data_IF_639530735722
#
_entry.id   IF_639530735722
#
_cell.length_a   1.000
_cell.length_b   1.000
_cell.length_c   1.000
_cell.angle_alpha   90.00
_cell.angle_beta   90.00
_cell.angle_gamma   90.00
#
_symmetry.space_group_name_H-M   'P 1'
#
loop_
_entity.id
_entity.type
_entity.pdbx_description
1 polymer ?
#
# COMPACT_ATOMS: atom_id res chain seq x y z
N UNK A 1 -85.46 -35.61 10.96
CA UNK A 1 -83.65 -35.20 10.05
C UNK A 1 -82.43 -34.99 11.50
N UNK A 2 -82.44 -35.94 12.26
CA UNK A 2 -81.36 -35.73 13.45
C UNK A 2 -80.08 -35.60 13.51
N UNK A 3 -79.54 -35.11 13.39
CA UNK A 3 -77.80 -34.62 13.33
C UNK A 3 -77.47 -35.21 15.03
N UNK A 4 -76.70 -36.22 14.15
CA UNK A 4 -75.81 -37.24 15.27
C UNK A 4 -74.12 -36.32 15.62
N UNK A 5 -74.25 -35.89 16.99
CA UNK A 5 -72.89 -34.86 16.83
C UNK A 5 -71.90 -36.03 17.53
N UNK A 6 -71.14 -36.69 16.87
CA UNK A 6 -70.21 -37.85 17.75
C UNK A 6 -69.26 -36.67 18.46
N UNK A 7 -69.10 -36.86 19.44
CA UNK A 7 -67.77 -36.29 20.60
C UNK A 7 -66.47 -37.00 20.94
N UNK A 8 -65.76 -36.98 19.88
CA UNK A 8 -64.16 -37.37 20.41
C UNK A 8 -63.24 -36.86 21.45
N UNK A 9 -63.50 -37.35 22.14
CA UNK A 9 -62.61 -37.34 23.49
C UNK A 9 -61.04 -37.82 23.20
N UNK A 10 -59.93 -36.78 23.04
CA UNK A 10 -58.66 -37.17 23.07
C UNK A 10 -58.14 -37.57 24.18
N UNK A 11 -57.70 -38.74 24.49
CA UNK A 11 -56.87 -38.70 25.63
C UNK A 11 -55.38 -38.32 25.61
N UNK A 12 -55.33 -37.06 25.85
CA UNK A 12 -53.52 -36.66 25.99
C UNK A 12 -52.95 -37.29 26.90
N UNK A 13 -51.80 -38.13 26.83
CA UNK A 13 -51.12 -38.66 27.67
C UNK A 13 -49.85 -37.94 27.70
N UNK A 14 -49.68 -36.89 28.96
CA UNK A 14 -48.93 -36.55 29.04
C UNK A 14 -47.30 -37.49 29.62
N UNK A 15 -46.47 -37.10 28.44
CA UNK A 15 -45.00 -37.59 28.48
C UNK A 15 -44.36 -36.73 29.34
N UNK A 16 -44.20 -36.60 30.58
CA UNK A 16 -43.45 -36.01 31.61
C UNK A 16 -41.71 -36.31 30.61
N UNK A 17 -41.06 -35.39 29.74
CA UNK A 17 -39.93 -35.59 29.61
C UNK A 17 -39.18 -34.93 30.73
N UNK A 18 -38.57 -35.13 31.37
CA UNK A 18 -37.96 -34.85 31.86
C UNK A 18 -36.79 -34.01 31.48
N UNK A 19 -36.82 -32.26 31.87
CA UNK A 19 -35.83 -31.56 31.94
C UNK A 19 -34.79 -31.98 31.62
N UNK A 20 -33.58 -32.66 30.96
CA UNK A 20 -32.21 -32.15 31.00
C UNK A 20 -31.50 -31.03 31.27
N UNK A 21 -30.96 -30.94 31.90
CA UNK A 21 -30.50 -29.41 32.60
C UNK A 21 -29.71 -29.47 31.14
N UNK A 22 -30.07 -28.14 30.29
CA UNK A 22 -29.19 -27.51 29.62
C UNK A 22 -27.96 -26.84 30.24
N UNK A 23 -27.16 -27.67 30.40
CA UNK A 23 -26.02 -26.67 30.74
C UNK A 23 -25.97 -25.65 29.55
N UNK A 24 -26.33 -24.15 29.87
CA UNK A 24 -25.85 -23.42 28.73
C UNK A 24 -24.62 -23.17 29.34
N UNK A 25 -23.74 -24.15 28.36
CA UNK A 25 -22.16 -24.14 28.23
C UNK A 25 -22.54 -22.36 27.49
N UNK A 26 -21.44 -21.61 27.98
CA UNK A 26 -21.64 -20.33 27.64
C UNK A 26 -20.18 -20.72 26.74
N UNK A 27 -20.48 -20.90 25.22
CA UNK A 27 -19.75 -20.52 24.24
C UNK A 27 -19.29 -19.55 24.25
N UNK A 28 -18.24 -18.86 24.67
CA UNK A 28 -18.00 -18.00 24.42
C UNK A 28 -17.51 -17.75 22.53
N UNK A 29 -18.20 -17.31 21.87
CA UNK A 29 -18.41 -16.85 20.34
C UNK A 29 -16.71 -16.58 19.75
N UNK A 30 -16.33 -17.55 18.90
CA UNK A 30 -15.46 -17.21 18.18
C UNK A 30 -15.09 -15.49 18.14
N UNK A 31 -13.80 -14.58 18.22
CA UNK A 31 -13.88 -13.34 18.61
C UNK A 31 -12.54 -12.71 18.28
N UNK A 32 -12.36 -12.26 17.36
CA UNK A 32 -11.00 -11.02 17.75
C UNK A 32 -11.05 -10.27 18.12
N UNK A 33 -9.69 -9.86 18.70
CA UNK A 33 -9.05 -8.49 18.90
C UNK A 33 -7.99 -7.96 18.18
N UNK A 34 -8.00 -6.40 17.99
CA UNK A 34 -7.00 -5.53 17.48
C UNK A 34 -6.19 -4.91 18.41
N UNK A 35 -5.37 -5.01 18.26
CA UNK A 35 -4.09 -3.98 19.30
C UNK A 35 -3.05 -2.97 18.70
N UNK A 36 -3.72 -1.86 17.62
CA UNK A 36 -2.18 -1.32 17.74
C UNK A 36 -0.60 -1.05 18.18
N UNK A 37 0.34 -1.08 17.40
CA UNK A 37 1.39 -0.44 18.29
C UNK A 37 1.32 1.04 18.48
N UNK A 38 0.62 1.61 17.84
CA UNK A 38 -0.13 2.86 17.66
C UNK A 38 -1.18 3.25 16.82
N UNK A 39 -2.00 3.88 17.77
CA UNK A 39 -3.15 4.83 16.83
C UNK A 39 -2.62 5.95 15.82
N UNK A 40 -1.49 6.46 16.11
CA UNK A 40 -0.71 7.71 15.44
C UNK A 40 -0.21 7.71 14.83
N UNK A 41 0.57 7.42 13.94
CA UNK A 41 2.18 7.29 12.87
C UNK A 41 2.18 8.52 12.24
N UNK A 42 3.51 8.49 11.86
CA UNK A 42 4.20 9.47 10.86
C UNK A 42 4.03 8.40 9.67
N UNK A 43 3.89 9.26 8.52
CA UNK A 43 4.27 8.50 7.11
C UNK A 43 5.39 7.76 7.00
N UNK A 44 5.45 7.00 6.42
CA UNK A 44 6.25 6.04 6.27
C UNK A 44 7.27 5.61 7.15
N UNK A 45 6.49 5.62 8.58
CA UNK A 45 7.45 4.39 10.16
C UNK A 45 5.78 3.50 9.88
N UNK A 46 6.94 2.61 10.16
CA UNK A 46 6.57 1.09 10.51
C UNK A 46 5.84 0.89 11.71
N UNK A 47 4.61 0.38 12.06
CA UNK A 47 4.09 -0.08 13.09
C UNK A 47 3.90 -1.19 12.87
N UNK A 48 3.18 -2.13 13.87
CA UNK A 48 2.47 -2.78 13.87
C UNK A 48 0.93 -2.98 14.92
N UNK A 49 0.22 -4.27 14.52
CA UNK A 49 -1.50 -4.46 14.40
C UNK A 49 -1.44 -6.07 15.40
N UNK A 50 -1.34 -6.40 17.02
CA UNK A 50 -1.60 -7.30 16.92
C UNK A 50 -2.76 -8.03 16.90
N UNK A 51 -3.47 -9.50 16.34
CA UNK A 51 -4.82 -9.79 15.97
C UNK A 51 -4.54 -11.02 17.37
N UNK A 52 -5.64 -10.68 17.97
CA UNK A 52 -5.24 -11.67 19.32
C UNK A 52 -7.10 -12.50 19.10
N UNK A 53 -6.75 -13.93 19.15
CA UNK A 53 -8.16 -14.32 19.32
C UNK A 53 -8.59 -15.48 20.24
N UNK A 54 -9.56 -15.99 20.40
CA UNK A 54 -10.34 -16.39 21.78
C UNK A 54 -10.03 -18.23 21.46
N UNK A 55 -9.63 -18.29 19.98
CA UNK A 55 -9.44 -20.21 19.51
C UNK A 55 -8.39 -19.83 18.79
N UNK A 56 -7.76 -20.94 18.28
CA UNK A 56 -7.13 -20.66 17.11
C UNK A 56 -7.55 -20.17 15.87
N UNK A 57 -6.84 -19.63 14.81
CA UNK A 57 -7.08 -18.60 13.90
C UNK A 57 -6.64 -19.92 12.42
N UNK A 58 -7.48 -20.20 11.80
CA UNK A 58 -7.52 -21.10 11.04
C UNK A 58 -7.37 -20.15 9.48
N UNK A 59 -7.95 -19.09 9.05
CA UNK A 59 -7.50 -18.58 7.99
C UNK A 59 -8.25 -16.54 8.78
N UNK A 60 -6.89 -16.14 8.38
CA UNK A 60 -6.63 -14.36 8.40
C UNK A 60 -6.64 -14.02 7.32
N UNK A 61 -7.72 -13.00 7.04
CA UNK A 61 -7.14 -11.46 5.88
C UNK A 61 -7.42 -10.28 6.27
N UNK A 62 -6.38 -10.07 5.86
CA UNK A 62 -6.20 -8.16 5.83
C UNK A 62 -6.13 -7.30 4.85
N UNK A 63 -7.35 -6.08 5.33
CA UNK A 63 -7.93 -5.22 3.99
C UNK A 63 -7.49 -3.69 4.55
N UNK A 64 -7.17 -2.92 3.92
CA UNK A 64 -7.35 -1.34 3.89
C UNK A 64 -8.00 -1.04 2.98
N UNK A 65 -9.16 -1.32 2.16
CA UNK A 65 -10.13 -1.18 1.88
C UNK A 65 -11.51 -1.61 1.67
N UNK A 66 -11.57 -2.65 2.98
CA UNK A 66 -12.81 -3.07 3.44
C UNK A 66 -12.97 -4.31 2.28
N UNK A 67 -11.97 -4.85 1.43
CA UNK A 67 -12.05 -5.82 0.99
C UNK A 67 -12.91 -5.76 -0.38
N UNK A 68 -12.68 -4.45 -0.75
CA UNK A 68 -13.20 -4.36 -1.76
C UNK A 68 -12.54 -4.87 -2.68
N UNK A 69 -10.67 -5.13 -3.45
CA UNK A 69 -9.90 -5.42 -3.92
C UNK A 69 -9.68 -7.18 -3.61
N UNK A 70 -10.32 -7.59 -2.49
CA UNK A 70 -10.07 -8.97 -1.91
C UNK A 70 -9.25 -9.13 -0.49
N UNK A 71 -7.92 -8.46 -0.56
CA UNK A 71 -7.09 -8.48 0.55
C UNK A 71 -6.51 -9.58 1.21
N UNK A 72 -5.47 -9.91 1.91
CA UNK A 72 -4.50 -10.16 1.92
C UNK A 72 -4.34 -11.40 2.89
N UNK A 73 -4.76 -13.05 2.49
CA UNK A 73 -5.06 -14.18 3.30
C UNK A 73 -3.68 -15.36 3.54
N UNK A 74 -3.88 -15.68 4.45
CA UNK A 74 -3.07 -17.01 5.21
C UNK A 74 -3.71 -17.81 5.98
N UNK A 75 -2.79 -19.16 6.33
CA UNK A 75 -3.41 -20.22 6.60
C UNK A 75 -2.81 -20.57 7.88
N UNK A 76 -3.42 -21.20 8.62
CA UNK A 76 -2.39 -22.08 9.99
C UNK A 76 -1.60 -20.54 11.06
N UNK A 77 -2.67 -20.24 11.95
CA UNK A 77 -2.08 -19.18 12.94
C UNK A 77 -2.23 -19.74 14.00
N UNK A 78 -1.57 -19.29 15.10
CA UNK A 78 -2.65 -19.47 16.64
C UNK A 78 -3.22 -18.53 16.92
N UNK A 79 -3.23 -18.44 18.23
CA UNK A 79 -4.39 -17.39 18.92
C UNK A 79 -4.19 -15.72 18.76
N UNK A 80 -2.60 -15.44 18.46
CA UNK A 80 -2.16 -14.79 18.37
C UNK A 80 -1.60 -14.29 17.16
N UNK A 81 -1.31 -13.21 16.42
CA UNK A 81 -0.77 -12.82 14.95
C UNK A 81 -0.37 -11.52 14.70
N UNK A 82 1.04 -11.23 14.30
CA UNK A 82 1.30 -10.04 14.36
C UNK A 82 1.03 -9.38 12.29
N UNK A 83 0.31 -8.25 11.97
CA UNK A 83 0.72 -7.66 10.98
C UNK A 83 1.43 -6.74 11.18
N UNK A 84 1.89 -5.94 9.96
CA UNK A 84 3.29 -5.12 9.49
C UNK A 84 2.62 -4.18 8.96
N UNK A 85 2.74 -2.76 9.20
CA UNK A 85 2.25 -1.97 8.15
C UNK A 85 3.60 -0.69 7.98
N UNK A 86 2.82 0.14 7.17
CA UNK A 86 3.32 1.55 7.25
C UNK A 86 2.63 2.36 5.60
N UNK A 87 2.47 3.55 5.84
CA UNK A 87 1.58 4.49 4.82
C UNK A 87 2.54 5.21 4.26
N UNK A 88 2.47 6.23 3.06
CA UNK A 88 2.86 6.50 2.01
C UNK A 88 1.85 8.08 1.73
N UNK A 89 0.37 7.85 2.69
CA UNK A 89 -0.17 9.04 2.57
C UNK A 89 -0.82 9.89 3.62
N UNK A 90 -1.22 10.36 3.75
CA UNK A 90 -1.84 11.35 5.06
C UNK A 90 -3.32 10.78 5.29
N UNK A 91 -3.57 11.24 6.63
CA UNK A 91 -5.06 10.79 7.01
C UNK A 91 -5.55 9.70 7.75
N UNK A 92 -7.01 9.46 8.07
CA UNK A 92 -6.97 8.15 8.25
C UNK A 92 -7.30 7.14 7.75
N UNK A 93 -6.55 6.07 7.73
CA UNK A 93 -6.50 4.84 7.01
C UNK A 93 -7.12 3.75 8.36
N UNK A 94 -8.25 2.98 7.70
CA UNK A 94 -9.02 1.91 8.52
C UNK A 94 -8.73 0.64 8.02
N UNK A 95 -8.19 -0.28 8.74
CA UNK A 95 -7.46 -1.77 8.25
C UNK A 95 -8.26 -2.96 9.34
N UNK A 96 -8.93 -3.44 8.47
CA UNK A 96 -10.08 -4.54 7.92
C UNK A 96 -9.30 -5.73 8.43
N UNK A 97 -10.12 -6.38 9.28
CA UNK A 97 -9.19 -8.08 9.46
C UNK A 97 -10.54 -8.37 9.88
N UNK A 98 -10.35 -10.19 8.80
CA UNK A 98 -11.18 -10.78 9.19
C UNK A 98 -10.52 -12.26 10.12
N UNK A 99 -11.00 -12.90 10.42
CA UNK A 99 -10.64 -14.07 10.89
C UNK A 99 -11.53 -15.07 11.17
N UNK A 100 -11.17 -16.62 10.74
CA UNK A 100 -12.19 -17.74 10.20
C UNK A 100 -11.54 -19.43 11.77
N UNK A 101 -12.22 -19.59 12.62
CA UNK A 101 -11.57 -20.64 12.79
C UNK A 101 -11.55 -22.08 12.39
N UNK A 102 -11.15 -23.16 13.01
CA UNK A 102 -11.49 -24.61 12.76
C UNK A 102 -12.69 -24.78 12.38
N UNK A 103 -13.74 -24.09 13.03
CA UNK A 103 -15.18 -24.44 13.04
C UNK A 103 -15.92 -23.57 12.00
N UNK A 104 -15.57 -22.83 11.29
CA UNK A 104 -15.02 -22.15 9.91
C UNK A 104 -16.19 -20.61 10.18
N UNK A 105 -15.89 -20.62 11.80
CA UNK A 105 -16.89 -19.33 12.37
C UNK A 105 -15.80 -18.11 12.10
N UNK A 106 -16.37 -17.04 11.54
CA UNK A 106 -15.92 -15.84 11.44
C UNK A 106 -16.18 -14.62 12.01
N UNK A 107 -15.01 -14.12 12.93
CA UNK A 107 -15.24 -12.45 13.09
C UNK A 107 -14.36 -11.66 12.71
N UNK A 108 -14.98 -10.40 12.55
CA UNK A 108 -14.23 -9.11 11.59
C UNK A 108 -14.37 -7.92 12.53
N UNK A 109 -13.08 -7.42 12.71
CA UNK A 109 -12.76 -6.41 13.46
C UNK A 109 -12.21 -4.99 12.54
N UNK A 110 -12.31 -3.55 12.54
CA UNK A 110 -11.66 -2.60 12.14
C UNK A 110 -11.08 -2.09 13.42
N UNK A 111 -9.94 -1.53 12.70
CA UNK A 111 -9.38 -0.56 13.21
C UNK A 111 -8.52 0.88 12.53
N UNK A 112 -8.72 1.89 13.04
CA UNK A 112 -8.78 3.20 12.51
C UNK A 112 -6.96 3.90 12.89
N UNK A 113 -6.49 3.92 12.08
CA UNK A 113 -5.41 4.06 12.15
C UNK A 113 -4.75 6.08 11.55
N UNK A 114 -4.51 7.20 12.13
CA UNK A 114 -4.52 8.45 11.84
C UNK A 114 -2.70 8.79 11.31
N UNK A 115 -2.54 9.23 9.84
CA UNK A 115 -1.10 9.34 9.63
C UNK A 115 -1.17 10.49 9.15
N UNK A 116 -0.05 11.36 10.29
CA UNK A 116 0.00 12.52 10.17
C UNK A 116 1.54 12.68 9.19
N UNK A 117 1.91 13.77 8.92
CA UNK A 117 2.69 14.47 8.42
C UNK A 117 4.29 14.20 8.67
N UNK A 118 4.17 14.12 10.04
CA UNK A 118 5.76 14.28 10.71
C UNK A 118 6.95 15.56 10.38
N UNK A 119 8.01 14.89 10.39
CA UNK A 119 9.58 15.57 9.32
C UNK A 119 8.79 15.16 8.07
N UNK A 120 8.32 14.22 7.36
CA UNK A 120 8.10 13.85 5.61
C UNK A 120 8.11 15.51 4.85
N UNK A 121 8.69 14.90 4.17
CA UNK A 121 9.16 16.60 2.78
C UNK A 121 7.71 15.75 1.82
N UNK A 122 7.53 16.61 1.10
CA UNK A 122 6.14 16.12 0.23
C UNK A 122 6.65 16.80 -1.05
N UNK A 123 7.44 15.52 -2.06
CA UNK A 123 7.95 16.09 -3.35
C UNK A 123 6.45 17.16 -4.19
N UNK A 124 7.07 17.83 -4.73
CA UNK A 124 6.25 18.66 -5.69
C UNK A 124 6.56 19.00 -6.91
N UNK A 125 7.72 18.60 -7.51
CA UNK A 125 8.16 18.73 -8.61
C UNK A 125 9.62 17.84 -9.07
N UNK A 126 10.09 17.74 -10.39
CA UNK A 126 11.12 16.72 -10.94
C UNK A 126 11.38 17.46 -12.27
N UNK A 127 12.34 17.93 -12.38
CA UNK A 127 13.37 18.46 -13.68
C UNK A 127 14.43 17.50 -13.92
N UNK A 128 14.31 17.20 -15.39
CA UNK A 128 15.68 16.26 -15.41
C UNK A 128 16.43 17.54 -16.14
N UNK A 129 17.60 17.78 -16.17
CA UNK A 129 18.74 18.44 -17.05
C UNK A 129 19.64 17.60 -17.77
N UNK A 130 19.90 16.84 -17.43
CA UNK A 130 20.39 15.86 -18.75
C UNK A 130 20.89 14.28 -18.10
N UNK A 131 20.80 13.67 -19.21
CA UNK A 131 20.65 12.03 -19.36
C UNK A 131 21.60 11.55 -20.16
N UNK A 132 21.66 9.88 -19.60
CA UNK A 132 22.83 9.17 -21.05
C UNK A 132 21.58 9.32 -22.00
N UNK A 133 22.54 9.60 -23.31
CA UNK A 133 22.37 9.38 -24.83
C UNK A 133 21.13 10.47 -24.63
N UNK A 134 21.43 11.64 -23.89
CA UNK A 134 20.58 13.03 -24.27
C UNK A 134 20.53 13.43 -25.84
N UNK A 135 19.67 13.61 -26.68
CA UNK A 135 19.62 13.88 -28.15
C UNK A 135 20.30 13.05 -29.01
N UNK A 136 20.27 11.62 -28.46
CA UNK A 136 20.33 10.68 -29.67
C UNK A 136 18.99 10.10 -29.83
N UNK A 137 18.94 9.91 -31.36
CA UNK A 137 17.60 8.61 -31.81
C UNK A 137 17.08 7.79 -30.98
N UNK A 138 16.07 8.11 -30.52
CA UNK A 138 15.57 6.88 -29.55
C UNK A 138 14.30 5.77 -30.64
N UNK A 139 13.52 7.06 -31.74
CA UNK A 139 12.45 6.56 -32.71
C UNK A 139 13.30 6.69 -33.56
N UNK A 140 13.87 5.71 -34.92
CA UNK A 140 14.57 5.74 -35.49
C UNK A 140 13.88 5.45 -36.95
N UNK A 141 12.42 5.82 -36.76
CA UNK A 141 11.18 5.77 -38.09
C UNK A 141 11.40 7.34 -38.17
N UNK A 142 11.93 8.17 -37.76
CA UNK A 142 12.15 9.87 -38.05
C UNK A 142 13.83 10.28 -38.05
N UNK A 143 13.57 11.07 -39.01
CA UNK A 143 15.07 12.02 -39.68
C UNK A 143 15.62 12.43 -38.23
N UNK A 144 17.20 12.42 -38.59
CA UNK A 144 17.99 12.66 -37.88
C UNK A 144 17.69 14.23 -37.35
N UNK A 145 17.03 14.95 -38.45
CA UNK A 145 16.94 16.49 -37.90
C UNK A 145 15.15 16.59 -37.22
N UNK A 146 14.48 15.29 -36.87
CA UNK A 146 13.08 15.58 -36.45
C UNK A 146 13.40 15.19 -35.44
N UNK A 147 12.37 16.14 -34.72
CA UNK A 147 12.76 16.38 -32.66
C UNK A 147 11.39 14.83 -32.42
N UNK A 148 10.89 14.28 -33.22
CA UNK A 148 9.92 13.27 -32.86
C UNK A 148 10.81 11.61 -33.14
N UNK A 149 12.48 12.22 -33.04
CA UNK A 149 12.91 10.88 -33.25
C UNK A 149 13.72 10.67 -31.74
N UNK A 150 13.33 12.16 -30.28
CA UNK A 150 13.90 12.24 -29.09
C UNK A 150 13.03 11.15 -28.16
N UNK A 151 14.33 10.67 -27.33
CA UNK A 151 13.32 10.24 -26.17
C UNK A 151 12.08 10.50 -25.63
N UNK A 152 10.85 9.55 -25.36
CA UNK A 152 9.62 9.96 -24.70
C UNK A 152 10.01 9.60 -23.21
N UNK A 153 9.82 10.64 -22.47
CA UNK A 153 10.44 10.61 -21.29
C UNK A 153 9.32 10.07 -19.71
N UNK A 154 9.50 9.16 -19.04
CA UNK A 154 8.85 9.09 -17.82
C UNK A 154 10.15 8.57 -16.98
N UNK A 155 9.83 9.21 -15.58
CA UNK A 155 10.64 8.87 -14.27
C UNK A 155 9.78 8.12 -13.48
N UNK A 156 10.17 7.46 -12.38
CA UNK A 156 9.90 6.78 -11.38
C UNK A 156 10.51 6.71 -10.39
N UNK A 157 9.93 6.56 -9.25
CA UNK A 157 9.98 6.38 -7.78
C UNK A 157 10.11 5.53 -7.23
N UNK A 158 10.99 4.56 -6.74
CA UNK A 158 10.75 4.31 -5.63
C UNK A 158 11.20 3.49 -4.17
N UNK A 159 10.38 3.45 -3.13
CA UNK A 159 11.45 3.47 -2.25
C UNK A 159 10.72 1.84 -1.10
N UNK A 160 11.22 2.12 0.02
CA UNK A 160 10.51 0.71 0.88
C UNK A 160 9.36 1.14 1.49
N UNK A 161 8.16 0.14 0.30
CA UNK A 161 6.94 -0.08 0.79
C UNK A 161 6.33 -1.45 1.53
N UNK A 162 5.99 -1.39 2.79
CA UNK A 162 5.67 -3.07 3.20
C UNK A 162 4.46 -3.63 2.03
N UNK A 163 4.95 -4.95 1.42
CA UNK A 163 4.08 -5.14 0.23
C UNK A 163 2.71 -6.05 0.90
N UNK A 164 3.08 -6.57 1.78
CA UNK A 164 2.10 -7.70 2.71
C UNK A 164 2.38 -7.24 3.83
N UNK A 165 0.93 -7.25 4.69
CA UNK A 165 1.22 -6.76 6.06
C UNK A 165 1.33 -8.26 6.96
N UNK A 166 1.47 -9.59 6.26
CA UNK A 166 1.35 -10.82 6.42
C UNK A 166 2.77 -11.36 6.56
N UNK A 167 3.53 -10.88 6.03
CA UNK A 167 4.96 -11.10 5.45
C UNK A 167 6.29 -10.10 6.02
N UNK A 168 5.90 -9.14 6.47
CA UNK A 168 6.68 -7.92 6.75
C UNK A 168 7.86 -7.97 5.28
N UNK A 169 7.31 -8.37 4.20
CA UNK A 169 8.40 -8.32 3.23
C UNK A 169 8.15 -6.94 2.66
N UNK A 170 8.87 -6.37 1.61
CA UNK A 170 8.93 -4.94 1.10
C UNK A 170 8.40 -5.46 -0.51
N UNK A 171 7.94 -4.37 -0.85
CA UNK A 171 7.58 -4.54 -2.38
C UNK A 171 8.75 -3.83 -2.82
N UNK A 172 9.16 -4.35 -3.62
CA UNK A 172 10.08 -3.36 -4.98
C UNK A 172 9.36 -2.89 -6.33
N UNK A 173 7.99 -2.78 -6.22
CA UNK A 173 7.13 -1.69 -6.76
C UNK A 173 7.77 -0.67 -6.96
N UNK A 174 7.41 0.40 -7.79
CA UNK A 174 7.38 1.69 -7.66
C UNK A 174 6.57 2.39 -6.94
N UNK A 175 7.00 3.05 -5.82
CA UNK A 175 5.87 4.06 -5.74
C UNK A 175 5.00 5.08 -6.33
N UNK A 176 5.85 5.80 -7.43
CA UNK A 176 5.32 6.73 -8.21
C UNK A 176 5.93 6.61 -9.61
N UNK A 177 4.82 6.53 -10.48
CA UNK A 177 5.72 6.84 -11.72
C UNK A 177 4.75 8.10 -12.90
N UNK A 178 5.65 9.23 -13.50
CA UNK A 178 5.07 10.87 -13.56
C UNK A 178 3.91 10.07 -15.12
N UNK A 179 3.65 11.19 -15.98
CA UNK A 179 3.16 11.72 -16.94
C UNK A 179 4.39 11.23 -17.84
N UNK A 180 4.06 10.72 -19.29
CA UNK A 180 5.05 11.10 -20.11
C UNK A 180 5.47 12.79 -20.79
N UNK A 181 6.46 12.66 -20.77
CA UNK A 181 6.55 13.95 -21.50
C UNK A 181 7.68 13.61 -22.80
N UNK A 182 6.71 13.76 -24.02
CA UNK A 182 7.37 13.21 -25.31
C UNK A 182 8.08 14.09 -25.58
N UNK A 183 9.39 13.76 -26.64
CA UNK A 183 10.35 13.66 -27.33
C UNK A 183 11.05 15.19 -26.26
N UNK A 184 11.63 14.53 -25.62
CA UNK A 184 12.27 15.06 -24.56
C UNK A 184 11.50 16.68 -23.86
N UNK A 185 10.41 17.05 -24.62
CA UNK A 185 10.05 18.10 -24.21
C UNK A 185 10.44 19.45 -23.16
N UNK A 186 9.74 19.54 -22.04
CA UNK A 186 10.13 20.63 -21.00
C UNK A 186 11.22 19.74 -20.06
N UNK A 187 11.19 18.39 -20.19
CA UNK A 187 11.36 17.45 -18.97
C UNK A 187 11.44 18.20 -17.43
N UNK A 188 10.26 18.55 -17.28
CA UNK A 188 9.81 19.39 -16.13
C UNK A 188 8.47 18.51 -15.95
N UNK A 189 8.00 18.10 -14.78
CA UNK A 189 6.75 17.56 -14.01
C UNK A 189 6.23 18.18 -12.56
N UNK A 190 5.07 18.53 -12.52
CA UNK A 190 4.69 19.18 -11.29
C UNK A 190 3.85 17.91 -10.82
N UNK A 191 4.28 17.86 -9.65
CA UNK A 191 3.83 16.71 -9.18
C UNK A 191 3.30 17.57 -7.56
N UNK A 192 2.81 18.54 -7.69
CA UNK A 192 2.28 19.57 -6.29
C UNK A 192 0.82 18.59 -6.04
N UNK A 193 0.19 18.35 -6.82
CA UNK A 193 -0.70 17.47 -6.45
C UNK A 193 -1.06 15.73 -6.01
N UNK A 194 0.02 15.69 -5.91
CA UNK A 194 0.02 13.96 -6.29
C UNK A 194 0.51 13.20 -5.00
N UNK A 195 0.68 14.53 -3.82
CA UNK A 195 0.46 13.68 -2.31
C UNK A 195 1.94 13.02 -2.23
N UNK A 196 2.86 12.82 -2.62
CA UNK A 196 4.20 12.81 -2.73
C UNK A 196 5.06 12.48 -1.33
N UNK A 197 4.19 12.41 0.11
CA UNK A 197 4.85 12.04 1.29
C UNK A 197 6.07 11.25 1.33
N UNK A 198 7.27 11.63 1.99
CA UNK A 198 8.73 10.58 2.01
C UNK A 198 9.59 11.23 3.31
N UNK A 199 9.65 10.04 4.11
CA UNK A 199 10.22 10.17 5.38
C UNK A 199 11.81 10.82 4.57
N UNK A 200 12.61 12.10 5.12
CA UNK A 200 13.87 12.26 4.88
C UNK A 200 14.75 11.51 4.99
N UNK A 201 14.55 10.49 5.93
CA UNK A 201 16.00 10.03 6.27
C UNK A 201 15.96 8.71 5.58
N UNK A 202 14.78 8.29 4.52
CA UNK A 202 14.06 6.88 3.74
C UNK A 202 15.35 7.28 2.53
N UNK A 203 15.99 6.11 2.02
CA UNK A 203 16.54 6.20 0.62
C UNK A 203 15.63 6.40 -0.68
N UNK A 204 15.69 7.20 -1.16
CA UNK A 204 14.62 7.06 -2.85
C UNK A 204 15.50 6.98 -3.89
N UNK A 205 15.37 5.68 -4.70
CA UNK A 205 15.38 5.32 -5.89
C UNK A 205 14.58 6.26 -7.02
N UNK A 206 15.80 6.71 -7.87
CA UNK A 206 15.02 7.28 -9.20
C UNK A 206 15.38 6.83 -10.13
N UNK A 207 14.44 6.24 -11.36
CA UNK A 207 14.81 5.93 -12.69
C UNK A 207 14.33 6.49 -13.74
N UNK A 208 14.33 6.68 -14.71
CA UNK A 208 14.13 7.31 -15.90
C UNK A 208 14.39 6.63 -16.77
N UNK A 209 13.15 6.48 -17.87
CA UNK A 209 12.88 5.41 -19.37
C UNK A 209 12.50 5.94 -20.53
N UNK A 210 12.75 5.49 -21.23
CA UNK A 210 11.81 6.15 -22.29
C UNK A 210 10.66 5.33 -22.57
N UNK A 211 9.94 5.68 -23.37
CA UNK A 211 8.25 5.00 -23.53
C UNK A 211 7.89 4.83 -24.66
N UNK A 212 7.86 3.90 -25.30
CA UNK A 212 7.42 3.50 -26.98
C UNK A 212 6.33 3.00 -26.69
N UNK A 213 5.14 3.57 -27.30
CA UNK A 213 3.69 3.45 -27.37
C UNK A 213 3.39 2.30 -26.05
N UNK A 214 3.50 3.38 -24.99
CA UNK A 214 3.54 3.25 -23.41
C UNK A 214 3.72 2.44 -23.15
N UNK A 215 4.49 1.26 -23.36
CA UNK A 215 5.86 0.60 -22.89
C UNK A 215 7.25 1.13 -22.48
N UNK A 216 7.58 0.72 -21.87
CA UNK A 216 9.01 1.19 -20.86
C UNK A 216 10.04 0.50 -22.36
N UNK A 217 10.94 1.36 -22.92
CA UNK A 217 11.49 1.00 -23.92
C UNK A 217 13.43 1.08 -22.86
N UNK A 218 13.75 1.86 -23.51
CA UNK A 218 15.50 2.32 -23.57
C UNK A 218 15.77 3.26 -22.00
N UNK A 219 16.06 1.98 -20.77
CA UNK A 219 17.29 2.62 -19.87
C UNK A 219 18.10 3.33 -19.78
N UNK A 220 17.35 4.97 -19.70
CA UNK A 220 18.37 5.84 -19.75
C UNK A 220 19.49 6.56 -18.53
N UNK A 221 19.19 5.40 -17.60
CA UNK A 221 20.12 5.82 -16.81
C UNK A 221 21.78 5.02 -17.19
N UNK A 222 22.04 3.95 -18.37
CA UNK A 222 23.09 3.23 -18.74
C UNK A 222 22.94 2.17 -17.61
N UNK A 223 22.26 1.40 -17.18
CA UNK A 223 21.93 0.53 -16.28
C UNK A 223 22.72 -0.19 -16.38
N UNK A 224 23.32 -1.52 -15.90
CA UNK A 224 22.68 -1.76 -14.21
C UNK A 224 23.74 -1.24 -13.03
N UNK A 225 22.79 -0.25 -12.39
CA UNK A 225 21.18 -0.71 -11.95
C UNK A 225 20.72 0.06 -12.96
N UNK A 226 19.38 -0.05 -13.05
CA UNK A 226 18.22 0.84 -13.92
C UNK A 226 17.49 1.87 -13.21
N UNK A 227 18.49 2.25 -11.84
CA UNK A 227 18.05 3.32 -10.67
C UNK A 227 19.10 3.96 -10.75
N UNK A 228 19.11 5.37 -9.91
CA UNK A 228 19.99 5.88 -9.10
C UNK A 228 19.36 6.63 -7.57
N UNK A 229 20.08 6.00 -6.47
CA UNK A 229 19.94 6.27 -4.70
C UNK A 229 20.01 7.43 -4.83
N UNK A 230 19.41 8.28 -4.04
CA UNK A 230 19.50 9.46 -3.68
C UNK A 230 18.53 9.69 -2.56
N UNK A 231 19.07 10.48 -1.35
CA UNK A 231 18.91 10.69 -0.40
C UNK A 231 19.12 12.60 -0.05
N UNK A 232 17.66 12.69 1.21
CA UNK A 232 17.70 13.81 1.89
C UNK A 232 18.46 14.06 3.03
N UNK A 233 18.85 13.39 3.47
CA UNK A 233 19.03 13.21 4.68
C UNK A 233 20.55 14.62 5.21
N UNK A 234 21.29 14.72 4.18
CA UNK A 234 22.39 15.77 3.53
C UNK A 234 21.64 17.02 4.07
N UNK A 235 20.19 17.13 4.28
CA UNK A 235 19.43 18.58 3.93
C UNK A 235 18.83 18.92 4.84
N UNK A 236 18.39 17.64 5.97
CA UNK A 236 17.83 18.00 6.73
C UNK A 236 17.97 19.15 8.03
N UNK A 237 19.19 20.41 7.78
CA UNK A 237 19.17 21.38 8.32
C UNK A 237 19.14 22.39 7.76
N UNK A 238 19.52 22.49 6.49
CA UNK A 238 19.61 23.60 5.27
C UNK A 238 18.26 23.95 4.84
N UNK A 239 17.29 22.75 4.68
CA UNK A 239 15.91 22.48 3.97
C UNK A 239 15.62 23.57 3.07
N UNK A 240 16.24 23.16 1.49
CA UNK A 240 16.09 24.03 0.57
C UNK A 240 15.41 23.47 -0.34
N UNK A 241 14.60 24.19 -1.26
CA UNK A 241 13.49 24.00 -1.97
C UNK A 241 13.80 23.06 -3.36
N UNK A 242 14.93 23.34 -3.42
CA UNK A 242 15.62 22.69 -4.58
C UNK A 242 16.80 21.68 -4.45
N UNK A 243 16.68 20.62 -4.94
CA UNK A 243 18.03 19.75 -4.52
C UNK A 243 18.06 19.50 -5.74
N UNK A 244 19.87 19.51 -6.16
CA UNK A 244 19.80 19.05 -7.64
C UNK A 244 20.60 17.94 -6.91
N UNK A 245 20.90 16.55 -7.67
CA UNK A 245 21.80 15.40 -7.81
C UNK A 245 22.43 15.12 -8.93
N UNK A 246 23.68 15.06 -9.24
CA UNK A 246 24.32 14.74 -10.40
C UNK A 246 25.16 13.26 -10.17
N UNK A 247 25.39 12.49 -11.60
CA UNK A 247 25.82 11.45 -11.50
C UNK A 247 27.02 11.58 -12.74
N UNK A 248 27.63 12.22 -12.91
CA UNK A 248 29.07 12.56 -13.79
C UNK A 248 29.12 11.30 -14.98
N UNK A 249 29.07 10.54 -14.09
CA UNK A 249 29.43 8.83 -15.21
C UNK A 249 28.83 8.37 -16.19
N UNK A 250 27.46 8.87 -16.05
CA UNK A 250 26.38 8.92 -17.06
C UNK A 250 25.85 9.80 -17.63
N UNK A 251 26.21 11.08 -17.19
CA UNK A 251 25.57 12.26 -17.76
C UNK A 251 24.52 12.39 -17.36
N UNK A 252 23.78 12.37 -16.22
CA UNK A 252 22.83 12.62 -15.48
C UNK A 252 22.94 13.82 -14.59
N UNK A 253 21.87 14.42 -14.74
CA UNK A 253 21.61 15.42 -14.03
C UNK A 253 20.48 15.89 -14.00
N UNK A 254 19.66 16.10 -12.45
CA UNK A 254 18.02 16.24 -11.89
C UNK A 254 18.15 17.37 -11.03
N UNK A 255 16.81 17.82 -10.78
CA UNK A 255 16.25 18.76 -9.22
C UNK A 255 15.19 18.25 -8.85
N UNK A 256 15.08 17.85 -7.72
CA UNK A 256 13.84 17.62 -6.92
C UNK A 256 13.51 18.86 -6.68
N UNK A 257 12.31 19.09 -6.49
CA UNK A 257 11.60 20.59 -5.95
C UNK A 257 10.50 19.97 -4.56
N UNK A 258 11.06 20.67 -3.60
CA UNK A 258 10.59 19.86 -2.31
C UNK A 258 9.84 20.67 -1.07
N UNK A 259 8.70 20.11 -0.41
CA UNK A 259 8.44 21.03 1.10
C UNK A 259 8.78 20.67 1.86
N UNK A 260 9.27 21.01 2.52
CA UNK A 260 9.83 20.47 4.11
C UNK A 260 8.34 20.78 5.08
N UNK A 261 8.49 19.97 5.95
CA UNK A 261 7.57 19.95 7.40
C UNK A 261 8.20 21.32 8.28
N UNK A 262 7.29 22.07 8.69
CA UNK A 262 7.32 23.40 9.17
C UNK A 262 8.12 22.81 10.88
#
# INVERSE_FOLDING_TARGET
MKKILILIVLLFTIISCSSDSNENENINPFSINLTPSANTVVVDQAFTITVSATEEIKELWVSTDNFATGGYAQRQFGTNYTLNFNFDSLGQKTISVRAKNQNNVVSEKQVVILVSRGNAIKIIGVQVISFYGINTTYDPEYGATDPNRLADLRFGLSKNKLGNPLDNIYSPAYWYLSSVIENQGNMTWDCSNDNLYLNPNAPLKFGLVDIDNGIAGADLLNGPPDYREISFTNYLITKPTTITYTFPEINLEFKVLVEWAN
#
